data_IF_912783384126
#
_entry.id   IF_912783384126
#
_cell.length_a   1.000
_cell.length_b   1.000
_cell.length_c   1.000
_cell.angle_alpha   90.00
_cell.angle_beta   90.00
_cell.angle_gamma   90.00
#
_symmetry.space_group_name_H-M   'P 1'
#
loop_
_entity.id
_entity.type
_entity.pdbx_description
1 polymer ?
#
# COMPACT_ATOMS: atom_id res chain seq x y z
N UNK A 1 -8.74 21.27 -7.66
CA UNK A 1 -9.77 20.59 -8.48
C UNK A 1 -10.03 19.80 -7.98
N UNK A 2 -10.83 19.14 -7.31
CA UNK A 2 -11.28 17.88 -6.40
C UNK A 2 -12.55 16.54 -7.57
N UNK A 3 -11.13 16.35 -8.60
CA UNK A 3 -11.99 15.24 -9.57
C UNK A 3 -10.64 13.87 -9.04
N UNK A 4 -11.35 13.04 -8.49
CA UNK A 4 -11.23 11.96 -8.15
C UNK A 4 -10.64 10.71 -9.71
N UNK A 5 -9.33 10.13 -9.55
CA UNK A 5 -8.61 9.82 -10.93
C UNK A 5 -8.94 7.95 -10.71
N UNK A 6 -9.82 7.15 -11.83
CA UNK A 6 -9.88 5.75 -11.58
C UNK A 6 -9.37 5.47 -12.69
N UNK A 7 -7.98 4.61 -12.94
CA UNK A 7 -8.01 4.12 -14.08
C UNK A 7 -8.14 2.33 -13.66
N UNK A 8 -8.45 1.89 -14.68
CA UNK A 8 -8.81 0.17 -15.46
C UNK A 8 -7.58 -0.19 -16.10
N UNK A 9 -7.36 -1.38 -15.76
CA UNK A 9 -6.28 -1.81 -16.53
C UNK A 9 -7.17 -3.98 -16.76
N UNK A 10 -7.14 -3.93 -17.87
CA UNK A 10 -7.83 -5.69 -18.12
C UNK A 10 -6.66 -6.39 -18.58
N UNK A 11 -5.85 -7.44 -17.94
CA UNK A 11 -5.20 -8.61 -17.75
C UNK A 11 -6.28 -9.43 -18.88
N UNK A 12 -5.43 -10.04 -19.75
CA UNK A 12 -6.07 -11.18 -20.84
C UNK A 12 -6.19 -10.84 -22.36
N UNK A 13 -6.06 -9.13 -22.57
CA UNK A 13 -6.41 -8.78 -23.46
C UNK A 13 -5.79 -9.75 -24.60
N UNK A 14 -6.18 -9.96 -26.03
CA UNK A 14 -5.49 -10.50 -27.12
C UNK A 14 -4.35 -9.69 -27.34
N UNK A 15 -3.37 -10.44 -27.52
CA UNK A 15 -2.25 -9.50 -28.21
C UNK A 15 -1.73 -8.99 -27.19
N UNK A 16 -1.55 -8.74 -25.84
CA UNK A 16 -1.12 -8.17 -24.64
C UNK A 16 -0.08 -9.83 -24.16
N UNK A 17 0.80 -9.52 -24.12
CA UNK A 17 1.52 -10.13 -23.12
C UNK A 17 1.98 -10.04 -21.45
N UNK A 18 2.28 -10.72 -20.68
CA UNK A 18 2.70 -10.25 -19.17
C UNK A 18 3.29 -9.41 -18.95
N UNK A 19 4.30 -8.80 -19.89
CA UNK A 19 5.60 -7.69 -19.93
C UNK A 19 5.15 -6.23 -20.32
N UNK A 20 4.11 -6.90 -21.47
CA UNK A 20 3.61 -5.01 -22.06
C UNK A 20 2.52 -5.35 -20.93
N UNK A 21 1.61 -5.75 -20.12
CA UNK A 21 0.91 -5.65 -19.11
C UNK A 21 1.50 -4.96 -17.97
N UNK A 22 2.87 -5.63 -17.29
CA UNK A 22 3.63 -5.36 -16.46
C UNK A 22 4.19 -3.36 -16.58
N UNK A 23 4.43 -3.13 -17.84
CA UNK A 23 5.00 -1.54 -18.23
C UNK A 23 3.55 -0.93 -18.41
N UNK A 24 1.99 -1.48 -18.43
CA UNK A 24 0.85 -0.74 -18.90
C UNK A 24 0.65 -0.16 -17.06
N UNK A 25 0.80 -1.37 -16.20
CA UNK A 25 0.97 -0.97 -14.83
C UNK A 25 1.56 -0.15 -14.32
N UNK A 26 3.03 -0.31 -14.83
CA UNK A 26 3.80 0.92 -14.21
C UNK A 26 3.37 2.15 -14.76
N UNK A 27 3.44 2.46 -16.37
CA UNK A 27 2.77 3.61 -17.04
C UNK A 27 1.35 4.68 -16.01
N UNK A 28 0.26 3.44 -15.70
CA UNK A 28 -0.96 4.19 -14.85
C UNK A 28 -0.18 4.55 -13.80
N UNK A 29 0.47 3.32 -13.13
CA UNK A 29 0.68 4.27 -11.75
C UNK A 29 1.93 5.76 -11.48
N UNK A 30 2.63 5.43 -12.58
CA UNK A 30 3.55 6.57 -12.37
C UNK A 30 2.51 7.71 -12.58
N UNK A 31 1.33 7.78 -13.21
CA UNK A 31 0.29 9.15 -13.08
C UNK A 31 0.01 9.35 -12.17
N UNK A 32 -0.24 8.25 -10.75
CA UNK A 32 -0.81 8.26 -9.87
C UNK A 32 -2.38 8.74 -9.26
N UNK A 33 -2.53 7.79 -9.82
CA UNK A 33 -4.44 8.06 -9.51
C UNK A 33 -4.78 7.60 -8.39
N UNK A 34 -5.87 7.95 -7.78
CA UNK A 34 -6.66 7.54 -6.88
C UNK A 34 -6.58 6.36 -6.31
N UNK A 35 -6.89 5.73 -7.34
CA UNK A 35 -7.84 4.14 -7.95
C UNK A 35 -7.01 3.39 -9.00
N UNK A 36 -6.24 2.59 -8.82
CA UNK A 36 -6.32 1.40 -9.91
C UNK A 36 -6.60 0.06 -9.87
N UNK A 37 -7.58 0.27 -10.81
CA UNK A 37 -8.54 -1.21 -10.89
C UNK A 37 -7.88 -2.27 -11.71
N UNK A 38 -7.11 -3.16 -11.05
CA UNK A 38 -6.86 -4.67 -12.23
C UNK A 38 -8.17 -5.52 -12.62
N UNK A 39 -8.39 -5.29 -13.51
CA UNK A 39 -9.62 -6.37 -13.70
C UNK A 39 -8.77 -7.36 -14.83
N UNK A 40 -9.45 -8.59 -14.79
CA UNK A 40 -9.28 -9.71 -15.76
C UNK A 40 -10.72 -10.12 -16.75
N UNK A 41 -9.83 -10.03 -18.06
CA UNK A 41 -11.14 -10.35 -18.89
C UNK A 41 -12.00 -11.45 -18.68
N UNK A 42 -13.06 -11.18 -18.62
CA UNK A 42 -14.35 -11.29 -18.61
C UNK A 42 -14.92 -12.11 -19.98
N UNK A 43 -15.23 -13.30 -20.70
CA UNK A 43 -15.42 -13.77 -21.54
C UNK A 43 -17.32 -14.14 -21.73
N UNK A 44 -18.44 -13.01 -21.83
CA UNK A 44 -19.58 -12.98 -21.43
C UNK A 44 -20.31 -13.96 -22.42
N UNK A 45 -21.54 -14.51 -22.47
CA UNK A 45 -22.21 -14.81 -23.44
C UNK A 45 -22.52 -14.01 -24.26
N UNK A 46 -22.23 -14.43 -25.97
CA UNK A 46 -22.91 -13.52 -26.37
C UNK A 46 -21.99 -12.56 -27.20
N UNK A 47 -20.64 -12.30 -26.59
CA UNK A 47 -19.58 -10.99 -26.93
C UNK A 47 -19.01 -11.82 -28.35
N UNK A 48 -18.53 -11.01 -28.74
CA UNK A 48 -17.05 -11.59 -30.29
C UNK A 48 -15.91 -11.93 -29.60
N UNK A 49 -15.89 -11.30 -28.28
CA UNK A 49 -14.60 -11.79 -27.88
C UNK A 49 -14.55 -13.69 -27.24
N UNK A 50 -15.97 -13.98 -26.83
CA UNK A 50 -15.85 -15.38 -26.81
C UNK A 50 -16.15 -16.41 -28.28
N UNK A 51 -16.53 -15.72 -28.89
CA UNK A 51 -16.61 -16.41 -30.31
C UNK A 51 -15.19 -16.63 -30.81
N UNK A 52 -14.53 -15.28 -31.01
CA UNK A 52 -12.69 -15.78 -30.84
C UNK A 52 -11.26 -16.09 -30.42
N UNK A 53 -12.18 -16.67 -29.47
CA UNK A 53 -11.41 -17.15 -28.06
C UNK A 53 -10.49 -18.17 -28.47
N UNK A 54 -10.57 -18.68 -29.43
CA UNK A 54 -9.88 -20.30 -29.51
C UNK A 54 -8.88 -19.40 -30.49
N UNK A 55 -9.30 -18.04 -31.35
CA UNK A 55 -8.45 -17.63 -32.14
C UNK A 55 -7.25 -17.29 -31.15
N UNK A 56 -7.33 -16.39 -29.94
CA UNK A 56 -6.08 -16.03 -29.42
C UNK A 56 -6.11 -17.44 -28.15
N UNK A 57 -6.73 -18.24 -28.50
CA UNK A 57 -5.71 -19.05 -27.29
C UNK A 57 -6.52 -19.27 -25.76
N UNK A 58 -7.33 -18.48 -25.98
CA UNK A 58 -8.16 -18.58 -24.57
C UNK A 58 -8.45 -19.41 -24.05
N UNK A 59 -8.38 -19.98 -22.58
CA UNK A 59 -9.04 -20.85 -21.77
C UNK A 59 -9.27 -19.75 -20.63
N UNK A 60 -10.82 -19.97 -20.32
CA UNK A 60 -11.80 -19.37 -19.61
C UNK A 60 -12.98 -20.27 -18.51
N UNK A 61 -13.05 -19.69 -17.51
CA UNK A 61 -14.13 -20.63 -16.39
C UNK A 61 -15.03 -20.66 -16.94
N UNK A 62 -15.62 -21.67 -17.13
CA UNK A 62 -17.23 -22.38 -18.29
C UNK A 62 -18.22 -22.17 -16.56
N UNK A 63 -17.86 -21.28 -15.74
CA UNK A 63 -19.43 -20.51 -14.81
C UNK A 63 -18.51 -19.05 -14.57
N UNK A 64 -19.87 -18.39 -14.18
CA UNK A 64 -19.74 -17.60 -14.45
C UNK A 64 -18.81 -16.77 -13.16
N UNK A 65 -17.93 -15.31 -13.50
CA UNK A 65 -17.96 -14.81 -14.27
C UNK A 65 -17.63 -14.36 -15.65
N UNK A 66 -16.66 -16.18 -15.90
CA UNK A 66 -16.42 -16.35 -16.99
C UNK A 66 -14.97 -15.85 -17.35
N UNK A 67 -13.92 -16.21 -16.34
CA UNK A 67 -13.07 -14.87 -16.04
C UNK A 67 -11.80 -16.07 -17.15
N UNK A 68 -11.04 -15.00 -17.70
CA UNK A 68 -9.80 -15.77 -18.34
C UNK A 68 -9.09 -16.46 -17.55
N UNK A 69 -8.28 -17.24 -18.10
CA UNK A 69 -7.31 -18.52 -17.40
C UNK A 69 -5.57 -18.34 -17.48
N UNK A 70 -6.25 -18.35 -19.19
CA UNK A 70 -4.82 -17.91 -19.91
C UNK A 70 -5.42 -17.46 -21.35
N UNK A 71 -4.40 -16.77 -22.24
CA UNK A 71 -4.24 -16.60 -23.34
C UNK A 71 -3.12 -17.71 -23.86
N UNK A 72 -2.75 -17.46 -25.56
CA UNK A 72 -1.95 -17.55 -26.42
C UNK A 72 -0.40 -16.93 -25.96
N UNK A 73 -0.71 -15.71 -25.10
CA UNK A 73 0.38 -15.05 -24.71
C UNK A 73 0.69 -14.58 -23.40
N UNK A 74 -0.48 -15.12 -22.36
CA UNK A 74 -0.09 -15.34 -20.88
C UNK A 74 -0.79 -16.28 -20.40
N UNK A 75 0.09 -17.13 -20.06
CA UNK A 75 0.35 -18.28 -19.05
C UNK A 75 -0.82 -18.23 -18.36
N UNK A 76 -1.26 -19.36 -17.86
CA UNK A 76 -1.96 -19.74 -16.41
C UNK A 76 -1.13 -19.31 -15.30
N UNK A 77 -0.12 -19.65 -14.88
CA UNK A 77 1.16 -19.00 -14.09
C UNK A 77 0.92 -17.56 -13.84
N UNK A 78 1.46 -16.77 -15.03
CA UNK A 78 1.34 -15.09 -15.38
C UNK A 78 0.51 -14.81 -14.76
N UNK A 79 -1.12 -15.40 -14.92
CA UNK A 79 -2.20 -14.91 -14.35
C UNK A 79 -2.26 -14.43 -13.25
N UNK A 80 -2.05 -15.97 -12.49
CA UNK A 80 -1.60 -15.82 -11.32
C UNK A 80 -1.01 -14.75 -10.22
N UNK A 81 0.07 -14.67 -10.96
CA UNK A 81 0.65 -13.70 -10.38
C UNK A 81 0.31 -11.99 -10.69
N UNK A 82 -0.18 -11.64 -11.87
CA UNK A 82 -1.29 -11.04 -11.99
C UNK A 82 -2.19 -10.23 -10.75
N UNK A 83 -3.46 -11.67 -10.63
CA UNK A 83 -4.30 -11.57 -9.52
C UNK A 83 -3.39 -11.38 -7.73
N UNK A 84 -2.34 -11.84 -7.85
CA UNK A 84 -1.25 -11.66 -6.74
C UNK A 84 -1.10 -9.74 -6.69
N UNK A 85 -1.12 -9.65 -7.82
CA UNK A 85 -0.54 -7.99 -7.99
C UNK A 85 -1.68 -7.15 -7.08
N UNK A 86 -2.95 -7.82 -7.98
CA UNK A 86 -4.47 -7.15 -8.21
C UNK A 86 -4.74 -6.70 -6.76
N UNK A 87 -4.22 -7.99 -5.80
CA UNK A 87 -4.79 -8.15 -4.41
C UNK A 87 -3.96 -6.82 -3.26
N UNK A 88 -2.79 -7.02 -4.04
CA UNK A 88 -2.04 -5.83 -3.36
C UNK A 88 -2.31 -4.20 -3.50
N UNK A 89 -1.96 -4.40 -4.61
CA UNK A 89 -2.95 -2.67 -4.95
C UNK A 89 -4.10 -2.68 -4.22
N UNK A 90 -5.06 -3.38 -4.42
CA UNK A 90 -6.30 -3.00 -3.73
C UNK A 90 -6.19 -2.89 -2.39
N UNK A 91 -5.77 -3.55 -1.30
CA UNK A 91 -5.44 -3.63 -0.19
C UNK A 91 -4.24 -2.72 0.19
N UNK A 92 -3.33 -2.14 -0.16
CA UNK A 92 -2.56 -1.36 -0.19
C UNK A 92 -2.71 0.04 -0.98
N UNK A 93 -2.39 0.33 -2.12
CA UNK A 93 -2.63 1.16 -2.87
C UNK A 93 -3.90 1.81 -2.76
N UNK A 94 -5.07 1.25 -3.23
CA UNK A 94 -6.45 1.82 -3.36
C UNK A 94 -7.25 1.97 -1.90
N UNK A 95 -6.56 1.92 -1.06
CA UNK A 95 -7.22 2.05 0.54
C UNK A 95 -6.74 3.38 1.40
N UNK A 96 -5.82 3.90 -0.30
CA UNK A 96 -5.19 4.92 0.56
C UNK A 96 -4.08 5.41 1.97
N UNK A 97 -4.07 4.31 2.76
CA UNK A 97 -3.79 4.92 4.05
C UNK A 97 -2.24 3.85 4.43
N UNK A 98 -1.76 4.00 3.36
CA UNK A 98 -0.04 3.69 3.49
C UNK A 98 0.72 4.47 2.27
N UNK A 99 0.22 5.76 1.75
CA UNK A 99 0.76 6.52 0.70
C UNK A 99 2.48 6.28 1.07
N UNK A 100 2.56 6.90 2.33
CA UNK A 100 3.96 7.21 2.55
C UNK A 100 5.03 5.95 3.26
N UNK A 101 4.06 4.90 3.72
CA UNK A 101 4.73 3.60 3.43
C UNK A 101 5.38 3.18 2.58
N UNK A 102 4.18 3.15 1.25
CA UNK A 102 4.46 2.62 -0.21
C UNK A 102 5.26 3.27 -0.89
N UNK A 103 5.80 4.89 -0.95
CA UNK A 103 7.32 5.63 -1.04
C UNK A 103 8.39 4.96 -0.68
N UNK A 104 8.31 4.74 0.53
CA UNK A 104 9.38 4.00 0.93
C UNK A 104 9.72 3.24 0.48
N UNK A 105 8.44 2.09 0.04
CA UNK A 105 9.24 0.91 -0.46
C UNK A 105 9.34 1.33 -2.06
N UNK A 106 8.50 2.14 -2.98
CA UNK A 106 9.10 2.26 -4.54
C UNK A 106 10.67 2.62 -4.68
N UNK A 107 11.27 3.27 -3.38
CA UNK A 107 12.85 3.62 -3.88
C UNK A 107 13.67 2.40 -3.56
N UNK A 108 12.95 1.16 -3.23
CA UNK A 108 13.61 0.22 -3.20
C UNK A 108 13.69 -0.82 -4.45
N UNK A 109 12.93 -0.56 -4.68
CA UNK A 109 12.39 -1.34 -6.30
C UNK A 109 12.65 -0.75 -7.83
N UNK A 110 13.24 -1.74 -8.70
CA UNK A 110 13.50 -0.64 -9.66
C UNK A 110 11.80 -0.56 -10.43
N UNK A 111 11.02 -1.54 -10.18
CA UNK A 111 9.62 -0.77 -10.65
C UNK A 111 8.36 -1.19 -9.47
N UNK A 112 7.22 -0.45 -9.18
CA UNK A 112 6.16 -0.42 -8.27
C UNK A 112 5.36 -1.78 -8.79
N UNK A 113 5.10 -2.31 -9.58
CA UNK A 113 4.72 -3.87 -10.00
C UNK A 113 5.14 -4.79 -9.61
N UNK A 114 6.85 -4.84 -9.55
CA UNK A 114 8.27 -5.76 -8.75
C UNK A 114 7.87 -5.64 -7.39
N UNK A 115 7.58 -4.72 -6.44
CA UNK A 115 7.23 -4.31 -5.09
C UNK A 115 6.11 -5.26 -4.85
N UNK A 116 4.62 -4.65 -5.50
CA UNK A 116 3.59 -5.47 -5.37
C UNK A 116 3.79 -6.80 -5.80
N UNK A 117 4.22 -7.45 -6.71
CA UNK A 117 4.74 -8.99 -6.82
C UNK A 117 5.00 -9.48 -4.96
N UNK A 118 6.27 -9.20 -5.08
CA UNK A 118 7.04 -9.68 -4.21
C UNK A 118 6.14 -9.55 -2.92
N UNK A 119 5.33 -8.67 -2.45
CA UNK A 119 5.04 -8.27 -1.10
C UNK A 119 3.09 -9.73 -1.26
N UNK A 120 3.15 -9.88 -2.32
CA UNK A 120 2.05 -10.66 -2.69
C UNK A 120 2.37 -12.35 -2.43
N UNK A 121 3.98 -12.36 -3.03
CA UNK A 121 4.78 -13.56 -2.54
C UNK A 121 4.66 -13.95 -1.11
N UNK A 122 5.13 -12.43 -0.31
CA UNK A 122 5.04 -12.43 1.03
C UNK A 122 3.77 -13.11 1.73
N UNK A 123 2.60 -12.26 1.46
CA UNK A 123 1.28 -12.80 1.50
C UNK A 123 1.04 -14.22 1.47
N UNK A 124 1.45 -15.11 -0.16
CA UNK A 124 0.84 -15.98 0.24
C UNK A 124 2.10 -17.19 0.60
N UNK A 125 3.01 -16.68 0.98
CA UNK A 125 3.54 -17.64 2.12
C UNK A 125 3.51 -17.38 3.46
N UNK A 126 2.46 -16.57 4.20
CA UNK A 126 2.26 -16.43 5.27
C UNK A 126 0.77 -16.84 5.28
N UNK A 127 0.45 -17.25 4.31
CA UNK A 127 -1.01 -17.87 4.18
C UNK A 127 -2.08 -16.85 4.28
N UNK A 128 -1.93 -15.64 4.04
CA UNK A 128 -2.66 -14.29 4.47
C UNK A 128 -3.74 -14.08 3.27
N UNK A 129 -3.43 -14.83 2.63
CA UNK A 129 -4.97 -14.77 1.01
C UNK A 129 -6.37 -15.81 1.96
N UNK A 130 -6.04 -16.61 2.39
CA UNK A 130 -6.70 -17.90 3.33
C UNK A 130 -7.12 -17.18 4.36
N UNK A 131 -6.90 -15.92 4.77
CA UNK A 131 -7.55 -15.58 6.33
C UNK A 131 -7.57 -14.33 6.28
N UNK A 132 -8.29 -13.63 7.37
CA UNK A 132 -8.93 -12.49 7.40
C UNK A 132 -7.87 -11.57 8.56
N UNK A 133 -7.10 -10.72 8.05
CA UNK A 133 -6.20 -10.14 9.05
C UNK A 133 -6.75 -8.85 9.43
N UNK A 134 -6.34 -8.66 10.45
CA UNK A 134 -7.21 -7.13 10.97
C UNK A 134 -6.39 -6.37 10.63
N UNK A 135 -6.74 -4.63 10.47
CA UNK A 135 -6.35 -3.36 10.16
C UNK A 135 -5.25 -3.14 10.88
N UNK A 136 -4.28 -3.59 11.82
CA UNK A 136 -3.17 -3.70 12.48
C UNK A 136 -2.35 -3.98 11.82
N UNK A 137 -2.72 -5.24 11.50
CA UNK A 137 -1.82 -6.26 11.06
C UNK A 137 -1.12 -5.76 9.52
N UNK A 138 -2.36 -5.23 8.90
CA UNK A 138 -1.55 -4.49 7.64
C UNK A 138 -0.50 -3.76 7.58
N UNK A 139 -0.51 -2.71 8.63
CA UNK A 139 0.78 -1.97 8.95
C UNK A 139 2.10 -3.02 9.32
N UNK A 140 1.59 -4.25 10.22
CA UNK A 140 2.73 -4.86 10.71
C UNK A 140 3.40 -5.23 9.15
N UNK A 141 2.91 -5.74 8.30
CA UNK A 141 3.29 -6.66 7.09
C UNK A 141 4.19 -6.14 6.75
N UNK A 142 4.37 -4.80 6.69
CA UNK A 142 5.60 -3.51 6.03
C UNK A 142 6.80 -3.83 6.68
N UNK A 143 6.51 -4.46 8.08
CA UNK A 143 8.02 -4.52 8.90
C UNK A 143 8.98 -5.73 9.31
N UNK A 144 7.23 -6.93 9.05
CA UNK A 144 7.70 -8.43 8.36
C UNK A 144 8.32 -8.52 7.08
N UNK A 145 7.81 -7.52 6.09
CA UNK A 145 8.38 -7.78 4.91
C UNK A 145 10.08 -6.70 4.75
N UNK A 146 10.13 -6.18 5.44
CA UNK A 146 11.37 -5.24 5.38
C UNK A 146 12.35 -6.05 6.12
N UNK A 147 12.26 -6.83 7.10
CA UNK A 147 12.89 -7.23 7.59
C UNK A 147 13.48 -8.86 7.33
N UNK A 148 12.73 -9.35 6.45
CA UNK A 148 12.95 -10.76 5.92
C UNK A 148 13.15 -10.93 4.32
N UNK A 149 12.50 -10.24 3.55
CA UNK A 149 12.97 -10.05 2.46
C UNK A 149 14.21 -9.40 1.93
N UNK A 150 14.01 -8.17 2.76
CA UNK A 150 14.59 -6.87 2.22
C UNK A 150 15.93 -6.73 3.07
N UNK A 151 15.76 -7.37 3.86
CA UNK A 151 17.00 -7.15 5.36
C UNK A 151 17.26 -5.95 5.75
N UNK A 152 16.18 -4.81 6.15
CA UNK A 152 16.60 -3.55 5.91
C UNK A 152 16.43 -3.33 7.35
N UNK A 153 17.07 -2.01 7.87
CA UNK A 153 16.63 -1.73 8.97
C UNK A 153 14.94 -1.13 9.08
N UNK A 154 14.54 -1.25 10.42
CA UNK A 154 13.38 -1.34 11.02
C UNK A 154 12.56 0.26 11.54
N UNK A 155 14.01 1.12 12.08
CA UNK A 155 14.21 1.79 13.09
C UNK A 155 12.93 2.86 12.10
N UNK A 156 13.42 3.35 11.25
CA UNK A 156 12.83 4.52 10.00
C UNK A 156 11.75 4.18 9.65
N UNK A 157 11.35 2.70 9.23
CA UNK A 157 10.13 2.66 8.93
C UNK A 157 9.20 2.74 9.41
N UNK A 158 9.58 1.96 11.07
CA UNK A 158 8.65 1.93 12.28
C UNK A 158 7.63 3.34 12.41
N UNK A 159 8.35 4.88 11.92
CA UNK A 159 8.00 6.15 11.77
C UNK A 159 7.19 6.69 10.60
N UNK A 160 7.89 5.70 10.00
CA UNK A 160 6.78 6.05 8.59
C UNK A 160 5.43 5.48 8.67
N UNK A 161 5.55 4.28 8.98
CA UNK A 161 4.32 3.76 9.67
C UNK A 161 3.22 4.30 10.54
N UNK A 162 4.48 4.54 11.59
CA UNK A 162 3.29 4.84 12.68
C UNK A 162 2.89 6.43 12.30
N UNK A 163 3.00 7.24 11.13
CA UNK A 163 2.69 8.85 10.52
C UNK A 163 1.24 7.99 10.19
N UNK A 164 1.95 7.10 8.87
CA UNK A 164 0.36 6.37 8.22
C UNK A 164 -0.99 5.89 8.67
N UNK A 165 -0.19 5.30 10.02
CA UNK A 165 -0.92 4.37 11.20
C UNK A 165 -1.87 6.03 12.03
N UNK A 166 -1.23 7.05 12.46
CA UNK A 166 -2.27 7.99 13.24
C UNK A 166 -3.13 8.75 12.11
N UNK A 167 -2.58 9.28 10.63
CA UNK A 167 -3.49 9.75 9.96
C UNK A 167 -4.88 9.56 9.43
N UNK A 168 -4.99 8.19 10.19
CA UNK A 168 -6.24 7.14 9.68
C UNK A 168 -6.94 6.57 10.54
N UNK A 169 -5.95 6.69 11.73
CA UNK A 169 -6.96 5.80 13.42
C UNK A 169 -6.26 6.48 14.52
N UNK A 170 -6.96 6.50 15.25
CA UNK A 170 -6.65 7.21 16.57
C UNK A 170 -5.70 6.36 17.61
N UNK A 171 -4.72 7.32 18.03
CA UNK A 171 -3.76 6.73 18.60
C UNK A 171 -4.29 6.08 19.71
N UNK A 172 -4.90 5.96 20.72
CA UNK A 172 -5.66 4.60 21.37
C UNK A 172 -5.41 3.47 21.32
N UNK A 173 -5.76 3.25 19.81
CA UNK A 173 -5.35 2.16 19.36
C UNK A 173 -4.49 1.47 18.67
N UNK A 174 -3.24 1.99 19.01
CA UNK A 174 -2.31 2.34 18.12
C UNK A 174 -1.42 1.25 18.76
N UNK A 175 -0.58 -0.15 17.92
CA UNK A 175 -0.31 -1.37 18.14
C UNK A 175 1.35 -0.80 19.16
N UNK A 176 1.36 -1.81 19.79
CA UNK A 176 3.15 -1.84 20.51
C UNK A 176 4.41 -1.36 19.70
N UNK A 177 4.50 -2.24 17.92
CA UNK A 177 5.08 -2.22 17.40
C UNK A 177 5.40 -1.11 16.53
N UNK A 178 4.88 0.21 16.94
CA UNK A 178 5.24 1.16 16.38
C UNK A 178 5.29 2.39 17.29
N UNK A 179 4.69 2.34 18.45
CA UNK A 179 4.78 2.90 19.30
C UNK A 179 6.66 2.99 19.98
N UNK A 180 6.68 5.01 20.29
CA UNK A 180 7.87 5.39 20.81
C UNK A 180 7.42 5.77 22.26
N UNK A 181 8.34 5.70 22.86
CA UNK A 181 8.69 6.51 24.59
C UNK A 181 9.35 7.56 23.91
N UNK A 182 8.13 8.56 25.46
CA UNK A 182 8.72 9.82 25.40
C UNK A 182 8.84 9.93 26.84
N UNK A 183 9.68 10.43 27.68
CA UNK A 183 10.92 10.73 28.76
C UNK A 183 9.23 11.64 29.62
N UNK A 184 9.01 11.16 30.72
CA UNK A 184 7.63 12.15 31.55
C UNK A 184 8.17 13.22 31.60
N UNK A 185 9.65 13.54 32.00
CA UNK A 185 9.85 15.02 32.21
C UNK A 185 9.63 16.06 30.98
N UNK A 186 10.38 15.38 29.70
CA UNK A 186 10.40 15.84 28.92
C UNK A 186 8.92 16.38 28.49
N UNK A 187 8.26 15.00 28.13
CA UNK A 187 6.69 15.10 27.63
C UNK A 187 6.00 16.21 28.46
N UNK A 188 5.96 16.23 30.17
CA UNK A 188 5.90 17.39 30.87
C UNK A 188 6.14 19.02 30.38
N UNK A 189 7.42 19.24 30.31
CA UNK A 189 7.27 20.72 29.26
C UNK A 189 7.21 20.77 28.28
N UNK A 190 6.95 20.03 27.63
CA UNK A 190 6.09 19.97 25.83
C UNK A 190 5.16 20.49 26.43
N UNK A 191 4.29 19.87 27.15
CA UNK A 191 2.96 20.08 27.20
C UNK A 191 2.75 21.98 28.19
N UNK A 192 3.70 21.74 28.93
CA UNK A 192 3.76 23.27 29.94
C UNK A 192 4.42 24.55 28.51
N UNK A 193 4.72 24.30 27.69
CA UNK A 193 4.94 25.31 27.30
C UNK A 193 3.77 25.19 26.05
N UNK A 194 2.80 24.19 25.99
CA UNK A 194 2.28 24.73 24.49
C UNK A 194 0.71 24.53 25.10
N UNK A 195 0.21 24.49 26.43
CA UNK A 195 -0.60 24.43 27.17
C UNK A 195 -1.56 25.91 27.03
N UNK A 196 -1.23 26.92 25.86
CA UNK A 196 -2.17 28.18 25.97
C UNK A 196 -2.07 27.97 24.24
N UNK A 197 -1.65 27.01 23.76
CA UNK A 197 -1.84 26.97 22.56
C UNK A 197 -2.95 25.32 22.17
N UNK A 198 -2.95 24.80 23.03
CA UNK A 198 -3.58 23.14 22.56
C UNK A 198 -3.87 22.81 23.47
N UNK A 199 -4.98 22.00 23.58
CA UNK A 199 -5.98 21.09 24.45
C UNK A 199 -5.34 19.90 24.82
N UNK A 200 -4.50 19.61 25.65
CA UNK A 200 -4.11 18.22 25.76
C UNK A 200 -5.07 17.34 26.40
N UNK A 201 -6.43 17.57 26.57
CA UNK A 201 -7.53 16.79 26.27
C UNK A 201 -7.95 16.19 24.54
N UNK A 202 -7.64 17.28 23.83
CA UNK A 202 -7.71 16.91 22.04
C UNK A 202 -6.47 16.46 21.27
N UNK A 203 -5.49 16.59 22.01
CA UNK A 203 -4.33 16.14 21.50
C UNK A 203 -3.11 15.41 22.24
N UNK A 204 -2.26 14.25 21.51
CA UNK A 204 -1.07 13.70 22.23
C UNK A 204 0.09 13.88 22.05
N UNK A 205 1.05 14.14 22.32
CA UNK A 205 2.58 14.20 21.78
C UNK A 205 2.70 12.83 21.80
N UNK A 206 3.39 13.18 20.25
CA UNK A 206 4.18 11.58 19.72
C UNK A 206 5.60 11.88 19.50
N UNK A 207 6.76 11.06 19.74
CA UNK A 207 8.24 11.13 19.24
C UNK A 207 8.10 10.64 18.15
N UNK A 208 9.08 10.96 16.91
CA UNK A 208 9.81 9.98 16.00
C UNK A 208 10.95 10.66 16.29
N UNK A 209 11.60 9.62 15.50
CA UNK A 209 13.41 9.69 15.11
C UNK A 209 13.84 10.16 14.03
N UNK A 210 13.00 10.75 13.25
CA UNK A 210 13.19 10.97 11.82
C UNK A 210 12.13 12.46 11.64
N UNK A 211 12.39 13.38 10.91
CA UNK A 211 11.92 14.35 10.28
C UNK A 211 10.60 13.83 9.67
N UNK A 212 9.56 13.65 9.66
CA UNK A 212 8.83 13.51 9.25
C UNK A 212 8.13 14.80 8.16
N UNK A 213 8.44 15.84 8.56
CA UNK A 213 8.08 16.58 7.78
C UNK A 213 9.12 16.82 6.64
N UNK A 214 10.40 16.58 6.62
CA UNK A 214 10.82 16.37 5.65
C UNK A 214 11.06 14.92 4.81
N UNK A 215 10.90 14.10 5.38
CA UNK A 215 10.13 12.96 4.52
C UNK A 215 9.32 13.26 3.63
N UNK A 216 8.21 13.61 4.06
CA UNK A 216 7.06 13.88 3.64
C UNK A 216 7.10 14.71 1.96
N UNK A 217 8.30 15.58 1.92
CA UNK A 217 7.78 16.87 1.38
C UNK A 217 8.86 16.20 0.29
N UNK A 218 10.17 15.65 0.53
CA UNK A 218 11.82 15.20 -0.19
C UNK A 218 11.87 13.93 -0.56
N UNK A 219 10.91 13.20 0.29
CA UNK A 219 11.51 11.29 0.47
C UNK A 219 12.39 11.28 1.21
N UNK A 220 13.18 11.80 1.84
CA UNK A 220 14.54 12.16 2.21
C UNK A 220 14.37 11.58 3.47
N UNK A 221 15.40 10.58 4.23
CA UNK A 221 15.04 9.81 5.76
C UNK A 221 16.22 10.92 6.38
N UNK A 222 15.60 11.81 7.20
CA UNK A 222 16.59 12.87 8.13
C UNK A 222 16.58 12.51 9.64
N UNK A 223 17.73 11.76 10.31
CA UNK A 223 17.48 11.34 11.59
C UNK A 223 17.81 12.00 12.45
N UNK A 224 16.72 12.71 12.98
CA UNK A 224 16.34 13.83 13.68
C UNK A 224 14.85 13.67 14.70
N UNK A 225 15.27 13.48 16.08
CA UNK A 225 13.93 13.72 17.20
C UNK A 225 13.37 14.60 16.88
N UNK A 226 12.07 14.35 16.59
CA UNK A 226 10.76 15.38 16.31
C UNK A 226 9.60 15.17 17.05
N UNK A 227 8.55 15.73 18.05
CA UNK A 227 7.47 16.14 18.27
C UNK A 227 6.53 16.54 17.77
N UNK A 228 5.14 15.95 17.62
CA UNK A 228 4.67 15.73 17.11
C UNK A 228 2.93 15.62 17.51
N UNK A 229 2.27 16.80 17.32
CA UNK A 229 0.96 16.92 18.52
C UNK A 229 -0.22 15.82 17.27
N UNK A 230 -0.54 14.84 18.00
CA UNK A 230 -1.89 14.10 17.28
C UNK A 230 -3.10 14.15 17.80
N UNK A 231 -3.68 14.43 17.12
CA UNK A 231 -5.14 15.20 17.46
C UNK A 231 -6.62 13.75 17.55
N UNK A 232 -7.26 13.59 18.20
CA UNK A 232 -8.41 12.70 18.14
C UNK A 232 -9.19 12.71 16.60
N UNK A 233 -9.22 13.80 15.92
CA UNK A 233 -9.76 14.11 14.75
C UNK A 233 -8.34 13.07 13.29
N UNK A 234 -7.20 12.95 13.79
CA UNK A 234 -6.37 12.41 12.78
C UNK A 234 -5.26 13.33 12.56
N UNK A 235 -5.48 15.03 13.17
CA UNK A 235 -4.62 15.79 12.42
C UNK A 235 -3.05 15.56 13.07
N UNK A 236 -1.98 15.99 12.37
CA UNK A 236 -0.87 15.17 12.80
C UNK A 236 0.20 16.96 12.66
N UNK A 237 0.36 17.63 13.50
CA UNK A 237 1.03 19.09 13.72
C UNK A 237 2.63 18.58 14.32
N UNK A 238 3.70 18.70 13.10
CA UNK A 238 4.73 18.82 14.28
C UNK A 238 5.32 19.82 14.88
N UNK A 239 5.71 20.10 15.96
CA UNK A 239 6.00 21.20 17.20
C UNK A 239 7.31 21.22 17.81
#
# INVERSE_FOLDING_TARGET
>A
RNIKQHLDLIAGLPGEDYESFRRSFNDVHSIRPEEIQLGFLKLLKGSSMREEAEKYGMVYSPYPPYEIIKTDKVSYKEMIRLKKVEEMVDKYYNSQKFNNTLKFFYEKYETPFDFFYDLGNFFEARGYFNRNIGNTEYYKVFLDFNMEILKGDESYLKDIIKYDYLSFNKRRGMPDFIKSNIDKQLELQIKDELRERYSFKDYQIEKFDIDMSEYLNTGKIIKKECFYLVGNNCEIIKI
#
